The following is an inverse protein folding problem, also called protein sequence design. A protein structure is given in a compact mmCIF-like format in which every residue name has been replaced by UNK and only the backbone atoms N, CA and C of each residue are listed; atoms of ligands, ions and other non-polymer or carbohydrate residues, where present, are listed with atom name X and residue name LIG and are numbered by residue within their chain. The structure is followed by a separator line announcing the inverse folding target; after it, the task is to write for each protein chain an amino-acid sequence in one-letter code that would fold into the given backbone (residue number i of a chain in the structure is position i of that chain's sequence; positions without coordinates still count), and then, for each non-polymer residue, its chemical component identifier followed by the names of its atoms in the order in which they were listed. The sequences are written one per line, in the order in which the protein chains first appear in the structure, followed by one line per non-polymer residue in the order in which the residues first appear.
data_IF_550182108458
#
_entry.id   IF_550182108458
#
_cell.length_a   1.000
_cell.length_b   1.000
_cell.length_c   1.000
_cell.angle_alpha   90.00
_cell.angle_beta   90.00
_cell.angle_gamma   90.00
#
_symmetry.space_group_name_H-M   'P 1'
#
loop_
_entity.id
_entity.type
_entity.pdbx_description
1 polymer ?
#
# COMPACT_ATOMS: atom_id res chain seq x y z
N UNK A 1 -6.20 4.61 15.98
CA UNK A 1 -4.93 5.37 16.84
C UNK A 1 -4.81 6.77 16.37
N UNK A 2 -4.24 7.39 17.12
CA UNK A 2 -3.64 8.57 17.14
C UNK A 2 -2.31 8.85 17.19
N UNK A 3 -1.83 9.70 15.78
CA UNK A 3 -0.13 9.12 15.70
C UNK A 3 0.06 11.12 15.75
N UNK A 4 0.88 11.72 16.18
CA UNK A 4 1.49 13.04 15.96
C UNK A 4 2.87 13.03 15.84
N UNK A 5 3.40 13.52 14.60
CA UNK A 5 4.32 14.00 14.07
C UNK A 5 4.87 15.56 14.51
N UNK A 6 5.80 15.57 14.29
CA UNK A 6 6.69 17.05 15.21
C UNK A 6 7.96 17.25 13.44
N UNK A 7 7.06 18.25 12.92
CA UNK A 7 7.96 18.56 11.70
C UNK A 7 8.68 20.00 12.11
N UNK A 8 9.75 20.08 11.38
CA UNK A 8 10.18 22.04 11.22
C UNK A 8 9.03 22.39 10.04
N UNK A 9 9.01 23.83 10.59
CA UNK A 9 8.41 24.71 9.84
C UNK A 9 8.23 25.01 8.61
N UNK A 10 9.64 25.02 8.13
CA UNK A 10 9.96 24.76 6.90
C UNK A 10 9.64 23.98 5.93
N UNK A 11 9.46 22.70 6.33
CA UNK A 11 9.39 21.50 5.45
C UNK A 11 7.56 21.51 5.83
N UNK A 12 6.97 21.92 7.19
CA UNK A 12 5.70 21.57 6.79
C UNK A 12 4.96 22.62 5.98
N UNK A 13 5.28 23.75 5.64
CA UNK A 13 5.15 24.70 4.76
C UNK A 13 5.29 24.20 3.38
N UNK A 14 5.82 22.95 3.16
CA UNK A 14 5.97 22.66 1.35
C UNK A 14 4.43 21.81 1.05
N UNK A 15 4.24 21.48 2.43
CA UNK A 15 2.83 20.43 2.27
C UNK A 15 1.31 21.20 2.51
N UNK A 16 1.54 22.10 3.25
CA UNK A 16 0.55 23.13 3.56
C UNK A 16 0.11 24.45 2.05
N UNK A 17 0.58 24.35 1.19
CA UNK A 17 0.55 25.07 0.03
C UNK A 17 -0.41 24.76 -1.06
N UNK A 18 -0.54 23.25 -1.28
CA UNK A 18 -1.65 22.58 -2.23
C UNK A 18 -2.77 22.35 -2.14
N UNK A 19 -3.22 22.76 -0.82
CA UNK A 19 -4.73 22.77 -0.33
C UNK A 19 -5.29 21.61 0.11
N UNK A 20 -4.53 20.60 -0.14
CA UNK A 20 -4.84 18.91 0.00
C UNK A 20 -4.72 18.72 1.51
N UNK A 21 -5.31 17.19 1.86
CA UNK A 21 -5.32 17.53 3.12
C UNK A 21 -3.55 16.79 3.75
N UNK A 22 -2.92 17.73 4.44
CA UNK A 22 -1.77 16.52 4.46
C UNK A 22 -1.86 15.19 4.81
N UNK A 23 -3.09 15.29 5.78
CA UNK A 23 -3.22 13.82 6.71
C UNK A 23 -3.33 13.09 5.34
N UNK A 24 -4.31 13.12 4.29
CA UNK A 24 -4.42 12.16 2.94
C UNK A 24 -2.55 11.70 2.64
N UNK A 25 -2.27 12.54 2.55
CA UNK A 25 -0.70 12.35 1.82
C UNK A 25 -0.03 11.59 2.70
N UNK A 26 0.27 12.00 3.77
CA UNK A 26 1.27 11.31 4.83
C UNK A 26 0.94 9.86 4.63
N UNK A 27 -0.93 9.62 5.13
CA UNK A 27 -1.52 8.21 5.33
C UNK A 27 -1.29 7.45 3.95
N UNK A 28 -1.27 8.05 2.62
CA UNK A 28 -0.95 7.28 1.16
C UNK A 28 0.56 6.69 0.91
N UNK A 29 1.58 7.95 1.42
CA UNK A 29 2.61 7.87 1.46
C UNK A 29 3.42 6.50 2.48
N UNK A 30 2.55 6.58 3.66
CA UNK A 30 2.85 5.46 4.55
C UNK A 30 2.44 3.78 4.15
N UNK A 31 1.18 4.22 3.44
CA UNK A 31 0.74 3.22 2.94
C UNK A 31 1.62 2.57 1.76
N UNK A 32 1.79 3.28 0.99
CA UNK A 32 2.67 2.75 0.08
C UNK A 32 4.05 2.33 0.36
N UNK A 33 4.77 2.64 1.00
CA UNK A 33 5.93 2.25 1.74
C UNK A 33 6.30 1.17 2.60
N UNK A 34 5.05 1.36 3.80
CA UNK A 34 4.44 -0.31 4.16
C UNK A 34 4.17 -1.15 3.46
N UNK A 35 3.71 -1.31 2.18
CA UNK A 35 3.76 -2.30 1.51
C UNK A 35 4.75 -2.75 0.47
N UNK A 36 5.74 -1.62 -0.24
CA UNK A 36 6.63 -1.50 -0.42
C UNK A 36 7.71 -3.09 0.09
N UNK A 37 7.97 -2.85 1.61
CA UNK A 37 8.74 -3.14 2.52
C UNK A 37 8.08 -4.14 3.03
N UNK A 38 7.08 -4.72 2.46
CA UNK A 38 6.63 -5.80 2.99
C UNK A 38 5.63 -5.89 4.52
N UNK A 39 5.85 -4.44 5.18
CA UNK A 39 5.15 -4.56 6.16
C UNK A 39 3.98 -4.15 6.61
N UNK A 40 3.01 -3.93 5.58
CA UNK A 40 1.70 -4.06 5.43
C UNK A 40 1.60 -4.78 4.19
N UNK A 41 0.54 -5.61 4.31
CA UNK A 41 -0.29 -6.35 3.36
C UNK A 41 -1.99 -5.74 2.46
N UNK A 42 -1.79 -6.31 1.63
CA UNK A 42 -2.89 -5.24 0.44
C UNK A 42 -4.33 -5.13 0.93
N UNK A 43 -4.43 -6.30 2.16
CA UNK A 43 -5.98 -5.90 2.48
C UNK A 43 -5.54 -4.56 3.77
N UNK A 44 -3.86 -4.66 4.56
CA UNK A 44 -4.57 -3.91 5.43
C UNK A 44 -3.75 -2.23 4.86
N UNK A 45 -3.52 -2.27 3.88
CA UNK A 45 -3.66 -0.60 3.12
C UNK A 45 -4.77 -0.27 2.72
N UNK A 46 -5.71 -1.58 1.97
CA UNK A 46 -7.36 -1.08 1.51
C UNK A 46 -7.92 -0.49 3.02
N UNK A 47 -7.72 -1.02 4.48
CA UNK A 47 -8.18 -0.89 5.95
C UNK A 47 -7.83 0.32 5.96
N UNK A 48 -6.46 1.10 5.72
CA UNK A 48 -5.96 2.10 6.32
C UNK A 48 -6.22 3.70 5.36
N UNK A 49 -6.21 3.26 4.08
CA UNK A 49 -6.78 4.06 3.15
C UNK A 49 -8.90 4.35 3.44
N UNK A 50 -9.34 3.53 3.64
CA UNK A 50 -10.75 2.90 3.15
C UNK A 50 -10.78 2.44 1.83
N UNK A 51 -10.25 1.80 0.96
CA UNK A 51 -10.09 1.51 0.22
C UNK A 51 -10.91 -0.02 0.15
N UNK A 52 -11.90 -0.70 -1.13
CA UNK A 52 -12.26 -1.73 -1.56
C UNK A 52 -10.91 -2.66 -2.12
N UNK A 53 -10.73 -3.66 -2.25
CA UNK A 53 -9.91 -4.93 -2.59
C UNK A 53 -9.53 -3.76 -4.65
N UNK A 54 -10.24 -3.32 -5.19
CA UNK A 54 -9.88 -3.35 -6.47
C UNK A 54 -9.52 -1.71 -6.25
N UNK A 55 -10.32 -0.90 -5.70
CA UNK A 55 -9.49 0.54 -5.68
C UNK A 55 -7.68 0.43 -4.71
N UNK A 56 -7.52 -0.83 -4.07
CA UNK A 56 -6.33 -0.81 -3.82
C UNK A 56 -5.12 -0.73 -4.97
N UNK A 57 -5.60 -1.62 -6.06
CA UNK A 57 -5.33 -2.58 -7.07
C UNK A 57 -4.87 -1.27 -8.13
N UNK A 58 -6.18 -0.53 -7.98
CA UNK A 58 -6.02 0.98 -9.02
C UNK A 58 -4.61 2.07 -8.38
N UNK A 59 -4.86 2.24 -7.04
CA UNK A 59 -3.84 2.94 -6.17
C UNK A 59 -2.54 2.77 -6.34
N UNK A 60 -2.68 1.44 -6.48
CA UNK A 60 -1.04 0.44 -6.60
C UNK A 60 -0.67 1.30 -7.76
N UNK A 61 -1.50 0.81 -9.48
CA UNK A 61 -1.09 0.70 -10.04
C UNK A 61 -0.77 2.90 -10.54
N UNK A 62 -1.56 3.43 -9.74
CA UNK A 62 -1.97 4.94 -10.43
C UNK A 62 0.00 5.59 -9.12
N UNK A 63 0.80 4.66 -8.14
CA UNK A 63 1.95 4.89 -7.76
C UNK A 63 2.83 4.10 -8.44
N UNK A 64 2.62 2.91 -9.56
CA UNK A 64 3.37 2.60 -9.62
C UNK A 64 4.46 1.57 -8.84
N UNK A 65 3.13 0.59 -7.64
CA UNK A 65 3.48 0.04 -6.94
C UNK A 65 4.06 -1.40 -7.88
N UNK A 66 4.90 -2.26 -7.75
CA UNK A 66 4.69 -3.77 -8.08
C UNK A 66 3.84 -4.40 -7.07
N UNK A 67 2.99 -5.21 -7.64
CA UNK A 67 2.52 -6.29 -6.64
C UNK A 67 3.77 -7.01 -6.17
N UNK A 68 3.84 -7.52 -5.41
CA UNK A 68 4.52 -8.11 -3.75
C UNK A 68 4.31 -9.77 -4.26
N UNK A 69 4.24 -10.02 -5.49
CA UNK A 69 3.91 -11.49 -5.99
C UNK A 69 4.82 -11.75 -7.10
N UNK A 70 6.10 -12.40 -6.71
CA UNK A 70 7.18 -12.86 -7.75
C UNK A 70 6.51 -14.13 -8.64
N UNK A 71 7.30 -14.66 -10.04
CA UNK A 71 7.60 -15.94 -10.57
C UNK A 71 7.25 -17.09 -9.54
N UNK A 72 8.09 -17.16 -8.68
CA UNK A 72 8.29 -18.24 -8.10
C UNK A 72 6.50 -18.62 -7.01
N UNK A 73 6.23 -17.44 -6.60
CA UNK A 73 5.14 -17.56 -5.54
C UNK A 73 3.95 -18.20 -6.89
N UNK A 74 3.77 -17.43 -8.07
CA UNK A 74 3.36 -17.93 -8.84
C UNK A 74 3.44 -19.48 -9.15
N UNK A 75 4.45 -20.13 -9.43
CA UNK A 75 5.40 -21.35 -9.31
C UNK A 75 4.74 -22.40 -8.16
N UNK A 76 4.76 -21.42 -6.76
CA UNK A 76 4.31 -21.90 -6.11
C UNK A 76 2.75 -22.66 -6.13
N UNK A 77 2.09 -21.23 -6.04
CA UNK A 77 0.57 -21.37 -6.42
C UNK A 77 0.27 -22.54 -7.10
N UNK A 78 1.10 -22.64 -8.38
CA UNK A 78 0.60 -23.57 -9.37
C UNK A 78 0.89 -25.40 -8.79
N UNK A 79 2.13 -25.22 -8.53
CA UNK A 79 2.26 -26.39 -7.41
C UNK A 79 1.19 -27.10 -6.39
N UNK A 80 0.65 -26.47 -5.85
CA UNK A 80 -0.46 -26.16 -4.97
C UNK A 80 -1.65 -26.81 -5.10
N UNK A 81 -1.90 -26.08 -6.22
CA UNK A 81 -3.01 -26.67 -7.11
C UNK A 81 -3.19 -27.57 -7.88
N UNK A 82 -1.81 -27.87 -8.39
CA UNK A 82 -1.49 -29.47 -9.15
C UNK A 82 -2.15 -30.77 -8.10
N UNK A 83 -1.54 -30.78 -6.73
CA UNK A 83 -1.87 -31.41 -5.68
C UNK A 83 -2.91 -31.57 -5.11
N UNK A 84 -3.78 -30.55 -4.95
CA UNK A 84 -5.40 -30.49 -4.55
C UNK A 84 -6.39 -30.82 -5.86
N UNK A 85 -5.92 -30.57 -7.20
CA UNK A 85 -6.81 -31.28 -8.22
C UNK A 85 -6.16 -32.12 -8.94
N UNK A 86 -5.16 -33.24 -8.27
CA UNK A 86 -5.04 -34.37 -9.19
C UNK A 86 -5.45 -35.27 -8.66
N UNK A 87 -7.23 -35.41 -8.25
CA UNK A 87 -8.04 -36.75 -8.37
C UNK A 87 -9.07 -36.45 -9.20
#
# INVERSE_FOLDING_TARGET
MEITINLPEDVANVFLADGESIERKVLEATALEGYRTGKLSHAQVGRMLNLNRFEVDEFFKNHEVALNYTIEDLEADRRTLRKLFSK
#
